data_IF_144300731822
#
_entry.id   IF_144300731822
#
_cell.length_a   1.000
_cell.length_b   1.000
_cell.length_c   1.000
_cell.angle_alpha   90.00
_cell.angle_beta   90.00
_cell.angle_gamma   90.00
#
_symmetry.space_group_name_H-M   'P 1'
#
loop_
_entity.id
_entity.type
_entity.pdbx_description
1 polymer ?
#
# COMPACT_ATOMS: atom_id res chain seq x y z
N UNK A 1 14.17 -14.56 -5.71
CA UNK A 1 12.75 -15.04 -5.37
C UNK A 1 12.61 -14.54 -3.86
N UNK A 2 11.88 -13.44 -3.73
CA UNK A 2 11.37 -13.63 -2.26
C UNK A 2 10.75 -13.65 -1.77
N UNK A 3 10.79 -15.21 -0.43
CA UNK A 3 9.15 -16.04 -0.28
C UNK A 3 8.71 -14.61 0.90
N UNK A 4 7.89 -13.55 0.66
CA UNK A 4 7.31 -12.74 1.20
C UNK A 4 6.27 -13.44 1.63
N UNK A 5 6.15 -13.48 3.19
CA UNK A 5 4.79 -14.50 3.72
C UNK A 5 3.88 -13.11 4.08
N UNK A 6 3.33 -13.25 2.20
CA UNK A 6 1.73 -12.33 2.77
C UNK A 6 0.89 -12.43 3.57
N UNK A 7 0.70 -12.36 4.74
CA UNK A 7 -0.54 -12.38 5.13
C UNK A 7 -1.60 -11.94 5.17
N UNK A 8 -2.31 -12.61 3.67
CA UNK A 8 -3.78 -11.84 3.42
C UNK A 8 -4.73 -12.29 4.61
N UNK A 9 -5.72 -11.08 4.60
CA UNK A 9 -6.53 -11.39 5.73
C UNK A 9 -7.63 -11.27 5.09
N UNK A 10 -8.61 -11.99 5.75
CA UNK A 10 -10.39 -12.07 5.41
C UNK A 10 -10.75 -10.87 6.24
N UNK A 11 -12.07 -10.59 5.36
CA UNK A 11 -12.81 -9.22 5.28
C UNK A 11 -13.66 -9.43 6.37
N UNK A 12 -14.12 -10.44 7.02
CA UNK A 12 -15.58 -10.49 7.30
C UNK A 12 -15.80 -9.45 8.79
N UNK A 13 -15.03 -9.36 9.28
CA UNK A 13 -14.70 -8.03 10.73
C UNK A 13 -13.73 -6.91 10.71
N UNK A 14 -13.81 -6.68 10.08
CA UNK A 14 -12.99 -5.17 9.38
C UNK A 14 -13.50 -3.87 8.92
N UNK A 15 -13.74 -2.78 9.73
CA UNK A 15 -14.26 -1.53 9.89
C UNK A 15 -13.00 -1.41 8.72
N UNK A 16 -13.41 -0.75 7.06
CA UNK A 16 -12.70 -1.05 6.22
C UNK A 16 -13.01 1.01 5.49
N UNK A 17 -11.99 1.59 5.45
CA UNK A 17 -11.99 2.84 5.43
C UNK A 17 -11.42 2.75 3.86
N UNK A 18 -11.88 3.31 2.37
CA UNK A 18 -11.54 3.21 1.04
C UNK A 18 -11.21 5.22 1.10
N UNK A 19 -9.89 4.88 0.14
CA UNK A 19 -9.37 6.54 -0.40
C UNK A 19 -9.26 6.06 -1.73
N UNK A 20 -9.37 7.20 -2.63
CA UNK A 20 -9.50 7.29 -4.16
C UNK A 20 -8.20 8.07 -4.39
N UNK A 21 -7.09 7.35 -4.96
CA UNK A 21 -6.17 7.66 -5.21
C UNK A 21 -5.90 8.53 -6.23
N UNK A 22 -6.36 8.11 -7.58
CA UNK A 22 -6.58 8.46 -8.73
C UNK A 22 -7.67 8.15 -9.88
N UNK A 23 -7.91 8.23 -10.34
CA UNK A 23 -8.91 8.66 -11.76
C UNK A 23 -8.94 9.23 -12.56
N UNK A 24 -8.73 8.48 -13.31
CA UNK A 24 -8.28 8.91 -15.19
C UNK A 24 -9.83 8.03 -15.88
N UNK A 25 -9.88 9.27 -16.94
CA UNK A 25 -10.72 9.18 -18.45
C UNK A 25 -9.98 8.58 -19.24
N UNK A 26 -10.18 7.11 -19.70
CA UNK A 26 -9.49 6.49 -20.75
C UNK A 26 -10.67 5.69 -21.90
N UNK A 27 -9.85 6.12 -22.83
CA UNK A 27 -10.50 5.73 -24.26
C UNK A 27 -9.76 4.55 -25.14
N UNK A 28 -10.90 3.89 -25.41
CA UNK A 28 -10.58 2.78 -26.61
C UNK A 28 -11.01 2.92 -27.97
N UNK A 29 -10.55 2.90 -28.47
CA UNK A 29 -11.10 3.48 -29.97
C UNK A 29 -11.17 2.11 -30.95
N UNK A 30 -12.23 2.67 -31.65
CA UNK A 30 -13.41 1.64 -32.13
C UNK A 30 -13.66 1.68 -34.34
N UNK A 31 -13.71 0.50 -34.72
CA UNK A 31 -14.37 1.31 -36.18
C UNK A 31 -14.72 2.25 -35.93
N UNK A 32 -16.26 1.94 -35.15
CA UNK A 32 -17.31 3.19 -35.18
C UNK A 32 -16.99 4.45 -34.34
N UNK A 33 -15.90 4.89 -33.76
CA UNK A 33 -15.40 5.68 -32.79
C UNK A 33 -14.40 5.21 -31.80
N UNK A 34 -14.64 6.58 -30.53
CA UNK A 34 -13.73 6.27 -29.18
C UNK A 34 -15.08 6.08 -28.23
N UNK A 35 -14.87 5.00 -27.79
CA UNK A 35 -15.46 4.79 -26.21
C UNK A 35 -14.84 5.37 -25.11
N UNK A 36 -15.56 5.89 -24.35
CA UNK A 36 -14.79 6.47 -23.08
C UNK A 36 -14.93 5.81 -21.95
N UNK A 37 -14.40 5.47 -20.82
CA UNK A 37 -14.76 4.44 -19.42
C UNK A 37 -13.75 5.55 -18.54
N UNK A 38 -13.86 5.20 -17.45
CA UNK A 38 -13.38 5.81 -16.24
C UNK A 38 -11.98 4.29 -15.46
N UNK A 39 -11.29 4.82 -15.08
CA UNK A 39 -9.90 4.16 -14.35
C UNK A 39 -9.38 4.70 -13.05
N UNK A 40 -10.19 3.98 -12.06
CA UNK A 40 -10.12 4.36 -10.56
C UNK A 40 -9.01 3.49 -10.16
N UNK A 41 -7.94 3.87 -8.84
CA UNK A 41 -7.11 3.47 -8.66
C UNK A 41 -7.24 3.68 -6.94
N UNK A 42 -7.99 2.95 -6.36
CA UNK A 42 -8.63 2.77 -4.99
C UNK A 42 -7.75 2.00 -3.44
N UNK A 43 -7.48 2.78 -2.59
CA UNK A 43 -6.99 1.70 -1.38
C UNK A 43 -7.80 1.86 -0.47
N UNK A 44 -7.78 0.58 0.44
CA UNK A 44 -8.89 0.52 1.37
C UNK A 44 -8.12 0.29 2.43
N UNK A 45 -8.22 0.15 3.56
CA UNK A 45 -7.29 -0.05 5.06
C UNK A 45 -8.27 0.59 6.15
N UNK A 46 -7.92 -0.60 7.76
CA UNK A 46 -8.43 -0.16 8.90
C UNK A 46 -7.71 0.79 9.81
N UNK A 47 -6.34 1.33 9.81
CA UNK A 47 -6.22 2.10 9.73
C UNK A 47 -5.09 1.63 11.28
N UNK A 48 -5.33 0.19 11.08
CA UNK A 48 -4.57 -0.78 12.14
C UNK A 48 -3.83 -2.01 11.99
N UNK A 49 -2.60 -1.29 10.71
CA UNK A 49 -2.20 -2.87 9.98
C UNK A 49 -2.39 -3.24 8.99
N UNK A 50 -3.70 -3.37 8.49
CA UNK A 50 -4.63 -3.86 7.02
C UNK A 50 -4.77 -3.29 6.13
N UNK A 51 -4.12 -3.14 4.61
CA UNK A 51 -4.31 -2.37 3.38
C UNK A 51 -4.47 -3.44 2.87
N UNK A 52 -4.87 -2.43 1.36
CA UNK A 52 -5.60 -3.54 0.18
C UNK A 52 -5.52 -2.11 -0.78
N UNK A 53 -5.08 -2.76 -2.20
CA UNK A 53 -5.65 -1.99 -3.34
C UNK A 53 -5.81 -2.52 -4.58
N UNK A 54 -7.20 -1.57 -5.07
CA UNK A 54 -8.03 -2.04 -6.25
C UNK A 54 -7.65 -1.47 -7.80
N UNK A 55 -8.27 -2.08 -8.93
CA UNK A 55 -8.58 -0.99 -9.35
C UNK A 55 -10.09 -1.10 -10.18
N UNK A 56 -10.70 -0.25 -10.21
CA UNK A 56 -12.46 -0.28 -11.01
C UNK A 56 -11.96 0.55 -12.75
N UNK A 57 -12.64 -0.24 -13.45
CA UNK A 57 -12.98 0.48 -14.76
C UNK A 57 -14.12 0.39 -14.99
N UNK A 58 -15.05 1.48 -15.39
CA UNK A 58 -16.31 1.18 -15.81
C UNK A 58 -16.29 2.62 -16.50
N UNK A 59 -17.70 2.42 -17.71
CA UNK A 59 -18.60 3.93 -18.25
C UNK A 59 -18.31 4.70 -17.29
N UNK A 60 -18.86 5.20 -15.67
CA UNK A 60 -19.18 5.82 -15.12
C UNK A 60 -18.14 6.11 -13.42
N UNK A 61 -17.83 6.96 -13.05
CA UNK A 61 -16.97 7.40 -12.09
C UNK A 61 -16.82 6.54 -10.83
N UNK A 62 -18.27 6.53 -10.48
CA UNK A 62 -19.02 6.25 -9.08
C UNK A 62 -19.06 4.11 -9.21
N UNK A 63 -19.15 3.56 -10.26
CA UNK A 63 -19.08 2.18 -10.67
C UNK A 63 -17.55 1.75 -11.16
N UNK A 64 -16.78 2.54 -11.32
CA UNK A 64 -15.03 2.54 -11.06
C UNK A 64 -14.95 2.44 -9.73
N UNK A 65 -15.38 3.34 -8.80
CA UNK A 65 -14.87 3.46 -7.63
C UNK A 65 -15.33 2.04 -7.20
N UNK A 66 -16.59 1.91 -6.50
CA UNK A 66 -17.17 0.59 -6.58
C UNK A 66 -16.28 -0.58 -6.82
N UNK A 67 -16.14 -0.70 -8.25
CA UNK A 67 -15.22 -2.01 -8.34
C UNK A 67 -13.69 -2.22 -8.09
N UNK A 68 -13.41 -0.71 -7.72
CA UNK A 68 -11.79 -0.48 -7.01
C UNK A 68 -11.71 -0.96 -5.69
N UNK A 69 -12.60 -0.47 -5.08
CA UNK A 69 -13.03 -0.76 -3.21
C UNK A 69 -13.23 -2.55 -2.84
N UNK A 70 -13.98 -3.09 -4.21
CA UNK A 70 -14.62 -4.65 -4.38
C UNK A 70 -13.05 -5.58 -4.68
N UNK A 71 -12.73 -4.72 -5.46
CA UNK A 71 -10.79 -5.79 -5.84
C UNK A 71 -10.57 -5.36 -4.86
N UNK A 72 -9.91 -4.14 -3.81
CA UNK A 72 -9.12 -3.89 -2.78
C UNK A 72 -9.56 -4.96 -1.85
N UNK A 73 -10.56 -4.86 -1.60
CA UNK A 73 -10.97 -5.74 -0.72
C UNK A 73 -10.65 -7.57 -1.04
N UNK A 74 -10.07 -7.68 -1.92
CA UNK A 74 -9.46 -9.17 -1.86
C UNK A 74 -8.56 -9.59 -2.06
N UNK A 75 -7.72 -8.26 -1.79
CA UNK A 75 -6.25 -8.17 -1.93
C UNK A 75 -5.76 -7.49 -0.70
N UNK A 76 -6.49 -7.67 0.49
CA UNK A 76 -5.69 -6.75 1.86
C UNK A 76 -4.83 -7.99 2.22
N UNK A 77 -3.67 -7.22 2.53
CA UNK A 77 -2.00 -7.81 3.45
C UNK A 77 -2.18 -7.06 5.12
N UNK A 78 -1.37 -7.89 5.99
CA UNK A 78 -0.88 -7.25 7.34
C UNK A 78 0.17 -6.63 7.21
N UNK A 79 0.19 -5.47 7.67
CA UNK A 79 1.55 -4.93 7.90
C UNK A 79 2.35 -4.98 9.00
N UNK A 80 3.30 -5.15 9.61
CA UNK A 80 3.54 -4.60 10.83
C UNK A 80 3.62 -3.04 11.01
N UNK A 81 2.76 -2.90 12.04
CA UNK A 81 3.12 -1.27 12.36
C UNK A 81 3.52 -1.38 14.10
N UNK A 82 4.55 -0.93 14.32
CA UNK A 82 5.54 -0.52 15.38
C UNK A 82 5.28 0.73 16.18
N UNK A 83 4.23 1.31 17.16
CA UNK A 83 4.45 2.81 18.03
C UNK A 83 4.30 4.22 16.91
N UNK A 84 3.16 3.37 15.56
CA UNK A 84 2.29 4.37 14.56
C UNK A 84 3.72 4.81 13.59
N UNK A 85 5.08 4.06 13.80
CA UNK A 85 6.12 3.71 12.68
C UNK A 85 6.53 2.82 12.02
N UNK A 86 7.20 2.58 11.05
CA UNK A 86 7.79 1.27 10.30
C UNK A 86 8.95 0.84 11.06
N UNK A 87 8.97 -0.70 11.14
CA UNK A 87 10.17 -0.76 11.77
C UNK A 87 11.50 -0.73 11.13
N UNK A 88 11.85 -0.63 9.76
CA UNK A 88 12.90 -0.41 9.60
C UNK A 88 12.92 0.63 8.32
N UNK A 89 13.99 0.92 7.73
CA UNK A 89 13.91 1.43 6.20
C UNK A 89 13.48 0.36 5.34
N UNK A 90 13.17 0.45 4.37
CA UNK A 90 13.10 -0.31 3.04
C UNK A 90 12.76 0.43 1.95
N UNK A 91 13.46 -0.39 0.76
CA UNK A 91 12.95 0.42 -0.67
C UNK A 91 12.51 -0.84 -1.36
N UNK A 92 12.01 -0.60 -2.56
CA UNK A 92 11.35 -1.18 -3.26
C UNK A 92 10.59 -0.71 -4.52
N UNK A 93 10.63 -1.43 -5.40
CA UNK A 93 10.47 -0.75 -6.98
C UNK A 93 9.22 -2.24 -7.46
N UNK A 94 8.89 -1.30 -8.16
CA UNK A 94 7.94 -1.99 -9.37
C UNK A 94 7.57 -1.15 -10.72
N UNK A 95 7.66 -1.79 -11.48
CA UNK A 95 7.64 -1.32 -12.69
C UNK A 95 8.97 -0.04 -13.06
N UNK A 96 8.66 1.29 -13.38
CA UNK A 96 9.47 2.29 -13.33
C UNK A 96 9.53 3.12 -12.21
N UNK A 97 8.85 2.80 -11.16
CA UNK A 97 9.01 3.33 -10.16
C UNK A 97 9.76 2.63 -8.40
N UNK A 98 10.41 3.69 -7.99
CA UNK A 98 11.27 2.91 -6.87
C UNK A 98 10.34 4.44 -5.91
N UNK A 99 10.52 3.25 -4.36
CA UNK A 99 9.70 3.84 -3.62
C UNK A 99 10.61 3.78 -2.36
N UNK A 100 11.16 4.85 -1.39
CA UNK A 100 11.99 4.37 -0.63
C UNK A 100 11.39 4.88 1.12
N UNK A 101 11.17 4.23 1.85
CA UNK A 101 9.96 4.65 3.36
C UNK A 101 11.07 4.13 4.34
N UNK A 102 11.42 5.41 5.37
CA UNK A 102 12.01 4.83 6.78
C UNK A 102 11.38 5.87 7.80
N UNK A 103 11.42 4.82 8.68
CA UNK A 103 10.89 5.55 10.13
C UNK A 103 11.20 6.78 10.62
N UNK A 104 10.29 7.21 11.12
CA UNK A 104 10.44 8.70 11.37
C UNK A 104 9.71 8.57 13.26
N UNK A 105 10.77 10.04 14.19
CA UNK A 105 9.96 10.12 15.42
C UNK A 105 8.90 10.75 15.23
N UNK A 106 8.35 10.23 16.56
CA UNK A 106 6.84 10.80 16.94
C UNK A 106 6.55 12.16 16.77
N UNK A 107 5.47 12.76 16.25
CA UNK A 107 5.14 13.92 15.67
C UNK A 107 6.03 14.38 14.53
N UNK A 108 6.41 13.90 13.91
CA UNK A 108 6.99 13.81 12.22
C UNK A 108 5.94 13.76 11.35
N UNK A 109 4.88 13.26 11.72
CA UNK A 109 3.91 13.24 10.57
C UNK A 109 3.89 12.08 9.22
N UNK A 110 3.38 12.07 8.18
CA UNK A 110 3.31 11.34 6.87
C UNK A 110 3.80 12.71 6.08
N UNK A 111 5.26 11.87 5.60
CA UNK A 111 5.71 12.84 4.71
C UNK A 111 5.90 12.18 3.59
N UNK A 112 4.99 12.26 2.69
CA UNK A 112 4.85 11.21 1.38
C UNK A 112 4.00 12.30 0.59
N UNK A 113 4.57 11.66 -0.86
CA UNK A 113 3.75 11.79 -2.09
C UNK A 113 2.13 11.48 -1.90
N UNK A 114 1.46 11.78 -2.39
CA UNK A 114 -0.08 11.66 -2.69
C UNK A 114 -0.38 10.51 -2.48
N UNK A 115 -0.03 9.43 -3.64
CA UNK A 115 -0.29 8.45 -3.92
C UNK A 115 0.24 7.14 -2.60
N UNK A 116 1.28 7.72 -2.65
CA UNK A 116 2.19 7.12 -1.07
C UNK A 116 1.39 7.23 0.24
N UNK A 117 1.10 8.79 0.63
CA UNK A 117 0.31 8.83 1.84
C UNK A 117 -0.73 8.39 2.00
N UNK A 118 -1.42 8.06 1.31
CA UNK A 118 -3.26 7.67 0.88
C UNK A 118 -2.44 6.15 1.47
N UNK A 119 -2.11 5.69 0.68
CA UNK A 119 -1.65 3.73 1.21
C UNK A 119 -1.04 3.94 2.44
N UNK A 120 -0.20 5.11 3.34
CA UNK A 120 0.62 4.99 4.32
C UNK A 120 -0.49 5.38 5.75
N UNK A 121 -1.19 6.39 5.49
CA UNK A 121 -2.61 6.86 6.16
C UNK A 121 -3.03 5.60 6.10
N UNK A 122 -3.62 4.90 5.11
CA UNK A 122 -4.62 3.65 5.19
C UNK A 122 -4.52 2.49 5.73
N UNK A 123 -3.09 2.55 6.19
CA UNK A 123 -2.42 1.48 7.07
C UNK A 123 -2.51 1.57 8.73
N UNK A 124 -2.33 3.33 8.83
CA UNK A 124 -2.55 3.59 10.25
C UNK A 124 -1.07 4.30 10.46
N UNK A 125 -0.34 4.46 9.60
CA UNK A 125 1.26 5.06 10.13
C UNK A 125 1.28 6.36 10.11
N UNK A 126 1.39 6.79 11.42
CA UNK A 126 1.54 8.12 11.69
C UNK A 126 2.66 8.81 11.33
N UNK A 127 4.01 8.60 11.31
CA UNK A 127 5.40 9.23 11.15
C UNK A 127 6.17 7.88 10.89
N UNK A 128 6.17 8.43 9.20
CA UNK A 128 7.03 8.07 8.32
C UNK A 128 7.73 8.94 7.22
N UNK A 129 8.91 9.17 6.94
CA UNK A 129 9.54 9.84 5.55
C UNK A 129 9.55 8.45 4.53
N UNK A 130 8.71 9.58 3.65
CA UNK A 130 8.94 8.44 1.97
C UNK A 130 8.97 9.30 1.23
N UNK A 131 10.03 8.77 0.10
CA UNK A 131 10.12 9.42 -1.25
C UNK A 131 10.44 8.28 -2.37
N UNK A 132 9.69 8.65 -3.65
CA UNK A 132 9.47 8.36 -4.82
C UNK A 132 10.66 8.81 -5.55
N UNK A 133 11.30 7.73 -6.45
CA UNK A 133 12.13 8.18 -7.56
C UNK A 133 11.66 7.14 -8.67
N UNK A 134 11.88 8.20 -9.81
CA UNK A 134 11.53 7.41 -11.25
C UNK A 134 10.46 7.67 -11.26
N UNK A 135 9.17 6.94 -12.08
CA UNK A 135 7.84 7.13 -12.61
C UNK A 135 7.37 7.88 -11.25
N UNK A 136 6.33 8.78 -11.64
CA UNK A 136 5.43 9.38 -10.80
C UNK A 136 3.63 8.89 -11.31
N UNK A 137 3.88 7.61 -12.01
CA UNK A 137 2.18 7.19 -12.39
C UNK A 137 1.70 6.77 -10.82
N UNK A 138 0.00 7.08 -10.45
CA UNK A 138 -0.46 6.60 -9.13
C UNK A 138 0.04 5.44 -9.24
N UNK A 139 -0.32 4.44 -10.23
CA UNK A 139 -0.90 3.09 -10.37
C UNK A 139 0.80 2.13 -9.57
N UNK A 140 1.85 2.55 -10.52
CA UNK A 140 2.84 2.63 -9.59
C UNK A 140 3.66 2.31 -8.46
N UNK A 141 3.35 3.84 -7.86
CA UNK A 141 3.54 4.13 -6.92
C UNK A 141 2.98 3.23 -5.42
N UNK A 142 1.00 3.23 -6.02
CA UNK A 142 0.62 2.46 -4.58
C UNK A 142 1.31 1.45 -4.75
N UNK A 143 1.38 0.53 -6.15
CA UNK A 143 2.09 -1.37 -5.94
C UNK A 143 3.51 -1.23 -5.38
N UNK A 144 4.26 -0.02 -5.66
CA UNK A 144 5.60 -0.21 -4.81
C UNK A 144 5.55 0.50 -4.05
N UNK A 145 4.79 1.32 -3.19
CA UNK A 145 4.50 1.25 -1.41
C UNK A 145 4.06 0.05 -0.96
N UNK A 146 3.24 -0.52 -1.31
CA UNK A 146 2.77 -1.92 -0.81
C UNK A 146 3.88 -2.84 -1.00
N UNK A 147 4.55 -3.39 -2.07
CA UNK A 147 5.22 -4.13 -1.75
C UNK A 147 6.50 -3.42 -1.05
N UNK A 148 6.99 -2.61 -1.10
CA UNK A 148 8.23 -2.24 0.18
C UNK A 148 7.29 -2.55 2.18
N UNK A 149 5.91 -2.04 1.83
CA UNK A 149 5.30 -2.51 3.15
C UNK A 149 5.57 -4.12 3.46
N UNK A 150 4.98 -4.68 2.72
CA UNK A 150 5.24 -6.41 2.47
C UNK A 150 6.29 -6.92 2.82
N UNK A 151 7.25 -6.26 2.29
CA UNK A 151 8.86 -6.87 2.23
C UNK A 151 9.30 -6.23 3.75
N UNK A 152 8.84 -5.44 4.67
CA UNK A 152 9.04 -4.67 6.14
C UNK A 152 9.28 -6.07 7.43
N UNK A 153 10.18 -6.28 8.02
CA UNK A 153 10.41 -7.53 8.87
C UNK A 153 10.14 -6.77 10.46
N UNK A 154 9.26 -7.66 10.99
CA UNK A 154 9.29 -6.84 12.65
C UNK A 154 10.37 -8.42 13.71
N UNK A 155 10.85 -7.28 14.74
CA UNK A 155 11.63 -8.07 15.12
C UNK A 155 11.05 -9.26 15.96
N UNK A 156 10.01 -9.65 16.17
CA UNK A 156 9.27 -11.32 16.63
C UNK A 156 9.85 -12.01 15.17
N UNK A 157 9.51 -11.45 14.07
CA UNK A 157 9.75 -12.34 12.94
C UNK A 157 11.03 -13.32 12.61
N UNK A 158 12.00 -12.40 12.75
CA UNK A 158 13.09 -12.35 13.13
C UNK A 158 13.89 -12.86 13.75
N UNK A 159 13.37 -13.13 15.17
CA UNK A 159 13.82 -13.89 16.38
C UNK A 159 13.48 -15.18 15.75
N UNK A 160 11.90 -15.23 15.59
CA UNK A 160 11.46 -16.84 15.11
C UNK A 160 12.51 -17.66 14.29
N UNK A 161 12.12 -16.67 13.01
CA UNK A 161 13.39 -16.81 11.71
C UNK A 161 14.61 -17.54 12.41
N UNK A 162 15.44 -17.01 13.39
CA UNK A 162 17.00 -17.13 13.88
C UNK A 162 16.65 -18.20 14.73
N UNK A 163 15.85 -18.65 15.37
CA UNK A 163 15.36 -19.54 16.87
C UNK A 163 16.42 -18.60 18.06
N UNK A 164 16.56 -17.70 18.07
CA UNK A 164 16.70 -16.45 19.32
C UNK A 164 16.21 -15.73 19.61
N UNK A 165 16.51 -15.50 21.25
CA UNK A 165 15.76 -14.72 21.77
C UNK A 165 15.19 -12.89 21.50
N UNK A 166 14.37 -12.28 21.70
CA UNK A 166 13.98 -11.30 20.78
C UNK A 166 15.07 -10.35 21.63
N UNK A 167 15.64 -10.24 22.75
CA UNK A 167 16.51 -10.05 23.68
C UNK A 167 17.93 -9.87 22.32
N UNK A 168 18.09 -10.72 22.19
CA UNK A 168 19.23 -10.69 21.66
C UNK A 168 19.46 -10.77 19.92
N UNK A 169 17.68 -10.19 19.62
CA UNK A 169 17.60 -9.75 18.42
C UNK A 169 18.55 -7.85 17.97
N UNK A 170 18.36 -7.48 19.62
CA UNK A 170 18.10 -6.04 19.58
C UNK A 170 19.55 -5.69 20.32
N UNK A 171 20.06 -6.77 20.94
CA UNK A 171 21.61 -6.53 21.66
C UNK A 171 22.47 -7.17 20.98
N UNK A 172 22.79 -8.02 20.49
CA UNK A 172 24.01 -8.95 19.55
C UNK A 172 23.53 -10.29 20.90
#
# INVERSE_FOLDING_TARGET
>A
MSNTNIKKVRTSDLELKDRLVSIQRVTKVTKGGRTFSFSAIVVVGNEDGVVGYGLGKASEVQSAIAKGVEDAKKNLVKIPVINGTIPHKQESRYSGSLVMIRPAAPGTGVIAGGAMRAVLESVGIKNVLAKSKGSSNPHNLVKATIAALCELRDAHSVAQLRGISMNQVFNG
#
